data_IF_163052222997
#
_entry.id   IF_163052222997
#
_cell.length_a   1.000
_cell.length_b   1.000
_cell.length_c   1.000
_cell.angle_alpha   90.00
_cell.angle_beta   90.00
_cell.angle_gamma   90.00
#
_symmetry.space_group_name_H-M   'P 1'
#
loop_
_entity.id
_entity.type
_entity.pdbx_description
1 polymer ?
#
# COMPACT_ATOMS: atom_id res chain seq x y z
N UNK A 1 -17.75 -21.43 -2.83
CA UNK A 1 -16.49 -20.83 -2.53
C UNK A 1 -16.20 -19.33 -2.54
N UNK A 2 -16.95 -18.32 -1.12
CA UNK A 2 -16.67 -17.38 -1.10
C UNK A 2 -15.15 -17.04 -1.14
N UNK A 3 -14.72 -16.39 -1.89
CA UNK A 3 -13.79 -15.63 -2.39
C UNK A 3 -13.75 -14.71 -0.95
N UNK A 4 -12.37 -15.42 0.31
CA UNK A 4 -12.32 -14.14 0.87
C UNK A 4 -11.73 -12.95 0.95
N UNK A 5 -12.28 -11.91 0.99
CA UNK A 5 -12.07 -10.87 0.47
C UNK A 5 -11.06 -10.30 1.47
N UNK A 6 -9.53 -10.33 1.14
CA UNK A 6 -8.66 -10.11 2.15
C UNK A 6 -8.58 -8.05 1.53
N UNK A 7 -9.09 -8.04 3.18
CA UNK A 7 -9.24 -6.56 3.58
C UNK A 7 -7.95 -6.41 3.70
N UNK A 8 -6.71 -5.60 2.87
CA UNK A 8 -5.61 -5.59 3.29
C UNK A 8 -5.38 -4.05 4.51
N UNK A 9 -4.80 -4.20 5.39
CA UNK A 9 -4.51 -3.73 6.52
C UNK A 9 -3.86 -2.53 6.12
N UNK A 10 -3.66 -1.17 6.64
CA UNK A 10 -2.69 -0.31 6.05
C UNK A 10 -2.71 0.96 7.09
N UNK A 11 -1.37 1.14 7.59
CA UNK A 11 -1.34 2.01 8.96
C UNK A 11 -0.87 3.39 8.10
N UNK A 12 -0.63 4.72 8.36
CA UNK A 12 -0.84 5.76 7.97
C UNK A 12 -0.27 6.74 9.04
N UNK A 13 1.30 7.09 9.30
CA UNK A 13 2.17 7.95 10.09
C UNK A 13 2.57 9.20 9.05
N UNK A 14 1.60 10.28 9.99
CA UNK A 14 1.99 11.42 9.13
C UNK A 14 0.87 12.37 9.47
N UNK A 15 1.26 13.89 8.67
CA UNK A 15 -0.15 14.62 8.87
C UNK A 15 -0.10 15.50 7.56
N UNK A 16 0.59 15.18 6.22
CA UNK A 16 0.39 15.72 5.59
C UNK A 16 -0.48 15.23 4.46
N UNK A 17 -1.46 16.13 3.28
CA UNK A 17 -2.76 16.48 2.68
C UNK A 17 -2.34 14.68 1.76
N UNK A 18 -1.30 14.94 1.65
CA UNK A 18 -1.08 13.42 0.25
C UNK A 18 -1.25 12.17 1.40
N UNK A 19 -0.78 12.04 2.84
CA UNK A 19 -1.07 10.94 3.16
C UNK A 19 -2.73 10.90 3.72
N UNK A 20 -3.51 12.17 3.89
CA UNK A 20 -4.75 12.13 3.92
C UNK A 20 -5.83 11.49 2.70
N UNK A 21 -5.13 12.11 1.33
CA UNK A 21 -5.83 11.97 0.20
C UNK A 21 -5.68 10.21 0.18
N UNK A 22 -4.03 9.55 0.25
CA UNK A 22 -4.23 8.25 0.08
C UNK A 22 -4.71 7.36 1.39
N UNK A 23 -5.35 7.91 2.26
CA UNK A 23 -6.51 7.02 3.20
C UNK A 23 -7.44 7.17 2.61
N UNK A 24 -8.14 8.28 1.95
CA UNK A 24 -9.31 7.76 0.97
C UNK A 24 -9.29 6.92 -0.17
N UNK A 25 -8.09 7.27 -1.01
CA UNK A 25 -7.75 5.89 -2.07
C UNK A 25 -7.59 4.60 -1.40
N UNK A 26 -7.13 4.26 -0.41
CA UNK A 26 -7.02 3.20 0.53
C UNK A 26 -8.36 2.78 0.99
N UNK A 27 -9.20 3.28 1.36
CA UNK A 27 -10.93 3.49 2.00
C UNK A 27 -12.03 3.04 0.76
N UNK A 28 -11.49 3.43 -0.35
CA UNK A 28 -12.12 3.24 -1.75
C UNK A 28 -12.16 2.16 -2.75
N UNK A 29 -10.40 1.49 -2.21
CA UNK A 29 -10.18 0.44 -2.71
C UNK A 29 -10.21 -0.71 -1.69
N UNK A 30 -11.11 -0.50 -0.47
CA UNK A 30 -11.26 -1.87 -0.15
C UNK A 30 -10.34 -1.76 1.35
N UNK A 31 -9.50 -1.03 1.52
CA UNK A 31 -8.31 -1.22 2.85
C UNK A 31 -8.50 -0.72 3.85
N UNK A 32 -8.43 -1.31 5.00
CA UNK A 32 -8.98 -1.14 6.61
C UNK A 32 -7.68 -0.17 6.93
N UNK A 33 -8.02 1.43 6.93
CA UNK A 33 -6.77 1.84 7.71
C UNK A 33 -7.11 1.83 9.57
N UNK A 34 -5.77 1.90 9.56
CA UNK A 34 -5.30 0.93 11.52
C UNK A 34 -4.57 1.95 11.97
N UNK A 35 -4.80 1.66 13.04
CA UNK A 35 -4.34 2.49 14.55
C UNK A 35 -2.26 1.87 14.66
N UNK A 36 -2.47 0.88 14.54
CA UNK A 36 -0.93 0.36 14.79
C UNK A 36 -0.61 -0.77 14.16
N UNK A 37 0.86 -1.06 14.25
CA UNK A 37 1.29 -2.10 13.68
C UNK A 37 1.16 -3.61 14.25
N UNK A 38 0.72 -4.53 13.87
CA UNK A 38 0.34 -5.54 14.41
C UNK A 38 0.93 -6.36 13.20
N UNK A 39 0.61 -8.12 13.29
CA UNK A 39 0.97 -9.09 12.60
C UNK A 39 -0.02 -9.11 11.07
N UNK A 40 -0.79 -8.94 11.17
CA UNK A 40 -1.72 -8.70 10.57
C UNK A 40 -2.10 -7.34 9.24
N UNK A 41 -1.00 -6.29 9.30
CA UNK A 41 -1.04 -5.10 9.02
C UNK A 41 -0.06 -5.74 7.48
N UNK A 42 -0.27 -5.32 6.45
CA UNK A 42 0.18 -5.37 5.33
C UNK A 42 1.29 -4.17 4.05
N UNK A 43 0.71 -2.96 4.96
CA UNK A 43 1.46 -2.14 4.42
C UNK A 43 1.24 -1.00 5.52
N UNK A 44 2.67 -0.19 5.56
CA UNK A 44 2.94 1.52 6.73
C UNK A 44 3.88 2.32 5.37
N UNK A 45 2.54 3.22 5.36
CA UNK A 45 2.72 4.53 5.00
C UNK A 45 2.95 6.04 5.38
N UNK A 46 3.87 6.10 5.45
CA UNK A 46 4.78 7.33 6.55
C UNK A 46 5.22 8.46 5.39
N UNK A 47 4.84 9.77 5.86
CA UNK A 47 5.25 11.04 5.27
C UNK A 47 6.83 10.58 5.68
N UNK A 48 7.86 11.36 4.31
CA UNK A 48 9.25 10.82 4.29
C UNK A 48 10.07 11.63 5.99
N UNK A 49 9.65 12.77 6.45
CA UNK A 49 9.88 13.12 8.05
C UNK A 49 9.97 11.95 8.57
N UNK A 50 8.49 11.27 8.75
CA UNK A 50 8.24 10.54 9.60
C UNK A 50 9.56 9.22 9.53
N UNK A 51 9.75 8.46 8.22
CA UNK A 51 10.58 7.89 7.60
C UNK A 51 12.57 8.04 8.10
N UNK A 52 12.34 9.18 8.09
CA UNK A 52 13.84 10.17 8.03
C UNK A 52 14.18 10.08 9.60
N UNK A 53 12.97 10.00 10.55
CA UNK A 53 13.03 10.18 12.17
C UNK A 53 12.27 11.40 12.63
N UNK A 54 11.96 12.01 11.81
CA UNK A 54 11.44 13.30 12.61
C UNK A 54 9.90 13.00 12.92
N UNK A 55 9.59 12.00 13.93
CA UNK A 55 8.31 12.08 14.04
C UNK A 55 8.02 12.17 15.83
N UNK A 56 7.08 12.16 16.03
CA UNK A 56 6.59 11.68 17.70
C UNK A 56 6.92 10.53 18.46
N UNK A 57 7.18 10.18 19.40
CA UNK A 57 7.40 8.75 20.25
C UNK A 57 6.62 7.77 20.04
N UNK A 58 5.70 8.14 19.43
CA UNK A 58 4.23 7.32 18.78
C UNK A 58 4.31 6.52 18.08
N UNK A 59 4.57 7.18 16.81
CA UNK A 59 4.88 6.87 15.65
C UNK A 59 6.49 6.40 15.10
N UNK A 60 7.07 6.76 15.96
CA UNK A 60 8.47 6.06 15.68
C UNK A 60 8.65 4.41 16.42
N UNK A 61 7.75 4.44 17.34
CA UNK A 61 7.39 3.44 18.18
C UNK A 61 6.47 2.28 17.34
N UNK A 62 5.19 3.07 16.36
CA UNK A 62 4.66 2.03 15.07
C UNK A 62 5.54 1.68 13.99
N UNK A 63 6.38 2.34 13.58
CA UNK A 63 7.68 2.61 12.45
C UNK A 63 8.64 1.55 12.78
N UNK A 64 9.18 1.58 14.06
CA UNK A 64 10.03 0.55 14.54
C UNK A 64 9.44 -1.14 14.61
N UNK A 65 8.19 -1.16 15.20
CA UNK A 65 7.35 -2.06 15.44
C UNK A 65 6.86 -3.07 14.03
N UNK A 66 6.68 -2.06 12.98
CA UNK A 66 6.42 -2.49 11.62
C UNK A 66 7.93 -3.20 10.95
N UNK A 67 8.65 -2.48 11.32
CA UNK A 67 10.21 -2.99 10.80
C UNK A 67 10.50 -4.38 11.81
N UNK A 68 9.86 -4.23 12.65
CA UNK A 68 10.44 -5.51 13.54
C UNK A 68 9.68 -7.13 12.87
N UNK A 69 8.59 -6.75 12.03
CA UNK A 69 7.30 -7.19 11.77
C UNK A 69 7.69 -7.33 10.00
N UNK A 70 8.47 -7.06 9.71
CA UNK A 70 8.67 -7.47 8.37
C UNK A 70 7.93 -6.30 7.09
N UNK A 71 7.18 -5.41 7.61
CA UNK A 71 6.44 -4.81 7.10
C UNK A 71 7.12 -3.65 6.23
N UNK A 72 6.60 -3.70 4.66
CA UNK A 72 6.97 -2.50 3.96
C UNK A 72 7.04 -1.18 4.86
N UNK A 73 7.76 -0.25 4.91
CA UNK A 73 7.67 0.68 5.33
C UNK A 73 7.49 1.96 3.83
N UNK A 74 6.72 2.43 3.32
CA UNK A 74 6.84 3.35 1.71
C UNK A 74 6.51 4.43 2.69
N UNK A 75 6.77 5.87 1.46
CA UNK A 75 6.92 6.92 1.11
C UNK A 75 5.16 6.89 1.01
N UNK A 76 4.69 7.91 0.45
CA UNK A 76 3.05 8.39 0.22
C UNK A 76 3.46 8.34 -1.58
N UNK A 77 4.24 8.40 -1.62
CA UNK A 77 4.25 8.01 -3.47
C UNK A 77 4.40 6.73 -3.68
N UNK A 78 4.96 6.06 -2.73
CA UNK A 78 5.50 4.24 -3.33
C UNK A 78 3.91 3.99 -2.57
N UNK A 79 3.73 4.23 -1.78
CA UNK A 79 2.16 3.40 -0.88
C UNK A 79 1.06 4.06 -1.87
N UNK A 80 0.91 5.18 -2.85
CA UNK A 80 -0.01 5.82 -3.49
C UNK A 80 0.42 4.99 -5.29
N UNK A 81 1.70 4.43 -5.17
CA UNK A 81 1.58 3.73 -6.49
C UNK A 81 1.40 2.25 -6.34
N UNK A 82 1.50 1.56 -4.98
CA UNK A 82 1.37 0.03 -4.38
C UNK A 82 -0.29 0.32 -4.60
N UNK A 83 -0.97 1.13 -3.97
CA UNK A 83 -2.71 1.35 -4.06
C UNK A 83 -2.98 1.06 -4.96
N UNK A 84 -2.39 2.06 -6.23
CA UNK A 84 -3.21 1.99 -7.55
C UNK A 84 -3.07 1.00 -8.23
N UNK A 85 -1.54 0.29 -8.60
CA UNK A 85 -1.26 -1.19 -8.60
C UNK A 85 -2.04 -2.31 -8.16
N UNK A 86 -2.48 -2.39 -6.84
CA UNK A 86 -3.54 -3.30 -6.64
C UNK A 86 -4.91 -3.03 -6.51
N UNK A 87 -5.21 -2.22 -7.06
CA UNK A 87 -6.33 -1.23 -7.54
C UNK A 87 -6.75 -2.09 -8.89
N UNK A 88 -5.78 -2.07 -9.84
CA UNK A 88 -5.24 -2.40 -11.14
C UNK A 88 -5.50 -3.67 -11.87
N UNK A 89 -5.41 -4.73 -10.14
CA UNK A 89 -4.81 -6.05 -10.85
C UNK A 89 -4.01 -6.48 -11.30
N UNK A 90 -3.26 -7.48 -11.44
CA UNK A 90 -2.45 -8.12 -12.67
C UNK A 90 -2.48 -7.53 -13.46
N UNK A 91 -1.95 -7.09 -14.79
CA UNK A 91 -2.37 -6.30 -15.96
C UNK A 91 -2.76 -7.81 -16.40
N UNK A 92 -4.15 -7.66 -16.71
CA UNK A 92 -4.71 -8.52 -17.73
C UNK A 92 -3.96 -8.75 -18.49
N UNK A 93 -3.26 -9.99 -18.91
CA UNK A 93 -2.48 -10.51 -20.42
C UNK A 93 -2.42 -9.45 -21.58
N UNK A 94 -1.80 -8.68 -21.62
CA UNK A 94 -1.96 -8.20 -22.93
C UNK A 94 -1.65 -9.09 -24.09
N UNK A 95 -2.88 -10.00 -24.61
CA UNK A 95 -3.30 -11.15 -25.45
C UNK A 95 -2.26 -10.71 -26.36
N UNK A 96 -1.30 -11.85 -26.12
CA UNK A 96 0.21 -11.81 -27.49
C UNK A 96 -0.74 -12.28 -28.79
N UNK A 97 -0.94 -11.06 -29.68
CA UNK A 97 -1.98 -11.54 -30.89
C UNK A 97 -0.50 -12.21 -31.26
N UNK A 98 -0.72 -14.07 -31.75
CA UNK A 98 -0.33 -14.12 -32.37
C UNK A 98 -0.54 -13.64 -34.19
N UNK A 99 0.59 -13.03 -34.33
CA UNK A 99 0.44 -12.68 -35.80
C UNK A 99 0.47 -13.48 -36.46
N UNK A 100 -0.94 -14.19 -37.14
CA UNK A 100 -0.70 -14.94 -37.86
C UNK A 100 0.00 -15.08 -39.21
N UNK A 101 0.81 -16.04 -39.37
CA UNK A 101 1.41 -16.24 -40.62
C UNK A 101 0.14 -16.28 -42.08
N UNK A 102 0.68 -15.61 -42.70
CA UNK A 102 0.13 -15.55 -44.73
C UNK A 102 1.18 -14.34 -45.07
N UNK A 103 2.14 -14.83 -45.71
CA UNK A 103 1.73 -15.31 -47.19
C UNK A 103 2.06 -15.12 -48.13
N UNK A 104 3.02 -15.09 -48.91
CA UNK A 104 2.89 -15.56 -50.38
C UNK A 104 4.80 -15.83 -50.84
#
# INVERSE_FOLDING_TARGET
MLRERHEGRILLLGGSDELRALGKLASETGFRIVERADPGLDLLIADEDVLDGFCTAVQGRELARARELGIACLSPVEGGARLRGAHQGPPSRLTAVPLLSGGR
#
